data_IF_432376474486
#
_entry.id   IF_432376474486
#
_cell.length_a   1.000
_cell.length_b   1.000
_cell.length_c   1.000
_cell.angle_alpha   90.00
_cell.angle_beta   90.00
_cell.angle_gamma   90.00
#
_symmetry.space_group_name_H-M   'P 1'
#
loop_
_entity.id
_entity.type
_entity.pdbx_description
1 polymer ?
#
# COMPACT_ATOMS: atom_id res chain seq x y z
N UNK A 1 -7.23 12.17 4.72
CA UNK A 1 -6.20 11.85 3.52
C UNK A 1 -6.50 10.89 2.61
N UNK A 2 -6.18 11.47 1.56
CA UNK A 2 -7.30 10.28 0.17
C UNK A 2 -5.88 9.60 -0.47
N UNK A 3 -5.69 8.63 -0.71
CA UNK A 3 -4.82 7.66 -1.62
C UNK A 3 -5.18 7.90 -3.09
N UNK A 4 -4.19 8.41 -3.50
CA UNK A 4 -4.27 8.06 -5.02
C UNK A 4 -4.18 6.65 -5.57
N UNK A 5 -5.30 6.46 -6.06
CA UNK A 5 -5.40 5.22 -7.02
C UNK A 5 -5.14 5.37 -8.37
N UNK A 6 -4.45 4.51 -9.12
CA UNK A 6 -4.45 4.08 -10.36
C UNK A 6 -5.46 3.35 -10.76
N UNK A 7 -6.58 2.93 -11.51
CA UNK A 7 -6.84 1.80 -12.34
C UNK A 7 -6.21 1.61 -13.47
N UNK A 8 -5.94 0.35 -13.50
CA UNK A 8 -5.34 -0.39 -14.33
C UNK A 8 -6.25 -1.44 -15.37
N UNK A 9 -5.78 -1.19 -16.46
CA UNK A 9 -6.80 -1.94 -17.29
C UNK A 9 -5.92 -3.07 -18.29
N UNK A 10 -6.61 -4.00 -18.64
CA UNK A 10 -5.77 -5.16 -20.05
C UNK A 10 -5.60 -4.99 -20.92
N UNK A 11 -6.95 -4.60 -21.48
CA UNK A 11 -7.43 -4.57 -22.93
C UNK A 11 -7.67 -3.06 -23.44
N UNK A 12 -8.55 -2.64 -22.62
CA UNK A 12 -9.21 -0.99 -22.89
C UNK A 12 -9.85 -0.68 -21.81
N UNK A 13 -9.73 0.95 -22.19
CA UNK A 13 -10.35 1.96 -20.96
C UNK A 13 -11.63 1.86 -21.14
N UNK A 14 -12.37 2.27 -22.16
CA UNK A 14 -13.67 1.97 -22.56
C UNK A 14 -14.26 0.41 -22.27
N UNK A 15 -13.54 -0.19 -21.87
CA UNK A 15 -14.47 -1.35 -21.73
C UNK A 15 -15.47 -1.30 -20.50
N UNK A 16 -17.02 -1.38 -20.70
CA UNK A 16 -18.31 -1.18 -19.78
C UNK A 16 -18.13 -1.85 -18.86
N UNK A 17 -17.35 -2.75 -18.21
CA UNK A 17 -17.46 -3.77 -17.10
C UNK A 17 -16.41 -2.95 -16.31
N UNK A 18 -14.90 -2.23 -16.88
CA UNK A 18 -14.19 -1.92 -16.37
C UNK A 18 -14.73 -0.42 -15.65
N UNK A 19 -15.50 0.73 -16.89
CA UNK A 19 -15.74 1.76 -16.60
C UNK A 19 -16.77 1.37 -15.43
N UNK A 20 -17.38 0.84 -15.65
CA UNK A 20 -18.56 0.87 -14.81
C UNK A 20 -18.23 0.36 -13.54
N UNK A 21 -16.90 -0.04 -13.37
CA UNK A 21 -16.79 -0.65 -11.74
C UNK A 21 -15.67 0.39 -11.28
N UNK A 22 -14.99 1.35 -11.89
CA UNK A 22 -14.78 2.63 -11.92
C UNK A 22 -15.59 3.50 -11.31
N UNK A 23 -16.08 3.97 -12.01
CA UNK A 23 -17.28 5.03 -11.22
C UNK A 23 -17.72 4.08 -10.15
N UNK A 24 -17.92 3.27 -9.65
CA UNK A 24 -18.87 2.70 -8.36
C UNK A 24 -17.39 2.39 -7.39
N UNK A 25 -16.45 2.53 -7.84
CA UNK A 25 -15.16 2.58 -6.65
C UNK A 25 -14.99 3.91 -6.42
N UNK A 26 -15.04 4.86 -7.42
CA UNK A 26 -15.08 6.30 -7.13
C UNK A 26 -15.88 6.79 -6.05
N UNK A 27 -17.40 6.31 -5.87
CA UNK A 27 -18.25 6.48 -5.18
C UNK A 27 -17.73 5.89 -4.07
N UNK A 28 -17.67 4.83 -3.76
CA UNK A 28 -17.71 3.80 -2.45
C UNK A 28 -16.23 4.18 -1.59
N UNK A 29 -15.08 4.64 -2.37
CA UNK A 29 -13.40 5.20 -1.89
C UNK A 29 -13.95 6.71 -2.07
N UNK A 30 -14.99 6.96 -1.88
CA UNK A 30 -14.64 8.76 -2.34
C UNK A 30 -14.15 9.58 -0.77
N UNK A 31 -14.11 8.68 -0.11
CA UNK A 31 -13.65 9.77 1.61
C UNK A 31 -12.14 8.76 1.49
N UNK A 32 -11.69 7.68 1.37
CA UNK A 32 -10.56 7.24 1.02
C UNK A 32 -9.32 7.41 -0.15
N UNK A 33 -9.90 8.03 -1.56
CA UNK A 33 -9.44 8.27 -2.38
C UNK A 33 -9.57 9.02 -3.14
N UNK A 34 -8.70 9.58 -4.18
CA UNK A 34 -8.86 10.00 -5.45
C UNK A 34 -8.41 9.27 -6.52
N UNK A 35 -9.51 8.79 -7.46
CA UNK A 35 -8.97 8.10 -8.20
C UNK A 35 -8.79 8.76 -9.67
N UNK A 36 -7.30 8.24 -9.88
CA UNK A 36 -6.72 8.61 -11.04
C UNK A 36 -7.18 8.40 -12.47
N UNK A 37 -6.76 9.00 -13.64
CA UNK A 37 -6.68 8.66 -15.00
C UNK A 37 -6.45 7.43 -15.31
N UNK A 38 -7.57 6.24 -15.89
CA UNK A 38 -6.72 4.67 -16.33
C UNK A 38 -5.91 4.57 -16.93
N UNK A 39 -4.96 3.67 -16.75
CA UNK A 39 -3.88 3.39 -17.39
C UNK A 39 -3.49 1.87 -17.88
N UNK A 40 -2.83 1.68 -18.77
CA UNK A 40 -3.17 0.28 -19.46
C UNK A 40 -1.69 -0.77 -18.49
N UNK A 41 -1.86 -1.78 -18.71
CA UNK A 41 -0.99 -2.72 -18.06
C UNK A 41 0.36 -2.45 -18.51
N UNK A 42 1.38 -2.12 -18.01
CA UNK A 42 2.52 -1.93 -18.51
C UNK A 42 2.77 -0.90 -18.64
N UNK A 43 2.29 0.13 -18.61
CA UNK A 43 2.60 1.56 -19.16
C UNK A 43 3.02 2.14 -17.84
N UNK A 44 4.41 3.58 -18.00
CA UNK A 44 4.83 4.25 -17.09
C UNK A 44 3.89 4.88 -16.17
N UNK A 45 3.85 4.50 -14.88
CA UNK A 45 2.81 5.05 -13.76
C UNK A 45 3.34 6.66 -13.43
N UNK A 46 2.18 7.46 -13.08
CA UNK A 46 2.51 8.50 -12.25
C UNK A 46 2.56 8.35 -11.05
N UNK A 47 3.10 9.26 -10.00
CA UNK A 47 3.37 9.26 -8.90
C UNK A 47 1.80 8.69 -8.01
N UNK A 48 1.58 7.54 -7.39
CA UNK A 48 0.43 6.80 -6.84
C UNK A 48 1.11 6.52 -5.76
N UNK A 49 0.08 6.49 -5.19
CA UNK A 49 0.10 5.50 -2.99
C UNK A 49 -0.44 3.93 -3.68
N UNK A 50 -1.08 3.76 -4.52
CA UNK A 50 -1.50 2.14 -4.99
C UNK A 50 -1.89 2.30 -6.26
N UNK A 51 -2.17 0.89 -6.60
CA UNK A 51 -3.03 0.47 -8.23
C UNK A 51 -4.53 0.01 -7.48
N UNK A 52 -5.26 0.33 -8.49
CA UNK A 52 -6.50 -1.08 -8.14
C UNK A 52 -6.23 -1.71 -9.55
N UNK A 53 -7.06 -2.51 -9.80
CA UNK A 53 -7.70 -3.43 -10.89
C UNK A 53 -9.41 -3.86 -10.58
N UNK A 54 -10.24 -2.82 -11.28
CA UNK A 54 -11.54 -3.03 -11.08
C UNK A 54 -11.98 -3.90 -11.71
N UNK A 55 -10.78 -5.10 -12.98
CA UNK A 55 -11.25 -6.10 -13.41
C UNK A 55 -10.20 -6.72 -13.65
N UNK A 56 -10.03 -7.86 -13.57
CA UNK A 56 -9.20 -9.23 -13.82
C UNK A 56 -9.79 -9.74 -14.90
N UNK A 57 -8.67 -10.02 -15.90
CA UNK A 57 -8.83 -10.99 -16.94
C UNK A 57 -7.80 -12.20 -17.00
N UNK A 58 -8.18 -13.55 -17.73
CA UNK A 58 -7.19 -14.12 -18.28
C UNK A 58 -5.79 -13.89 -18.60
N UNK A 59 -6.16 -13.04 -19.13
CA UNK A 59 -4.34 -12.20 -19.53
C UNK A 59 -3.24 -11.60 -18.47
N UNK A 60 -4.06 -11.78 -17.03
CA UNK A 60 -3.36 -11.82 -15.59
C UNK A 60 -2.57 -12.94 -15.93
N UNK A 61 -2.82 -14.41 -16.50
CA UNK A 61 -1.46 -15.65 -16.93
C UNK A 61 -0.70 -15.78 -17.61
N UNK A 62 -1.45 -14.42 -18.16
CA UNK A 62 0.05 -14.42 -19.42
C UNK A 62 1.00 -12.69 -19.00
N UNK A 63 0.23 -11.87 -18.31
CA UNK A 63 1.46 -10.90 -18.66
C UNK A 63 1.82 -10.46 -16.59
N UNK A 64 1.95 -11.33 -16.54
CA UNK A 64 2.78 -11.65 -14.52
C UNK A 64 3.48 -10.77 -14.28
N UNK A 65 4.57 -10.53 -15.50
CA UNK A 65 5.73 -10.06 -15.51
C UNK A 65 5.81 -8.46 -15.54
N UNK A 66 4.77 -8.02 -15.71
CA UNK A 66 4.61 -6.59 -16.27
C UNK A 66 3.86 -6.35 -14.67
N UNK A 67 2.55 -7.19 -14.01
CA UNK A 67 1.98 -7.05 -12.50
C UNK A 67 3.10 -7.44 -11.52
N UNK A 68 4.10 -7.88 -11.86
CA UNK A 68 5.25 -8.33 -10.73
C UNK A 68 6.16 -6.58 -10.65
N UNK A 69 6.42 -6.16 -12.22
CA UNK A 69 7.20 -4.81 -12.04
C UNK A 69 6.11 -3.43 -11.66
N UNK A 70 4.96 -3.38 -10.96
CA UNK A 70 4.46 -2.54 -10.25
C UNK A 70 5.03 -2.13 -8.86
N UNK A 71 5.84 -1.42 -8.87
CA UNK A 71 6.57 -0.96 -7.80
C UNK A 71 5.90 -0.25 -6.39
N UNK A 72 4.38 -0.01 -6.70
CA UNK A 72 3.50 0.31 -5.61
C UNK A 72 2.54 -0.78 -5.11
N UNK A 73 1.56 -0.86 -3.89
CA UNK A 73 1.07 -2.32 -3.67
C UNK A 73 -0.34 -1.95 -4.72
N UNK A 74 -0.88 -3.16 -5.17
CA UNK A 74 -1.43 -3.56 -6.26
C UNK A 74 -3.24 -4.55 -4.99
N UNK A 75 -4.50 -3.88 -5.86
CA UNK A 75 -5.48 -3.81 -4.89
C UNK A 75 -6.38 -4.13 -6.15
N UNK A 76 -7.43 -5.50 -6.13
CA UNK A 76 -8.08 -6.04 -6.48
C UNK A 76 -9.16 -5.99 -6.05
N UNK A 77 -10.42 -5.20 -6.64
CA UNK A 77 -11.25 -4.68 -6.34
C UNK A 77 -12.62 -4.67 -7.65
N UNK A 78 -13.11 -5.99 -8.14
CA UNK A 78 -13.62 -6.13 -9.38
C UNK A 78 -15.25 -6.72 -8.72
N UNK A 79 -15.85 -6.22 -7.81
CA UNK A 79 -17.06 -6.43 -7.59
C UNK A 79 -17.54 -4.92 -7.78
N UNK A 80 -18.74 -4.44 -7.88
CA UNK A 80 -19.86 -3.64 -7.83
C UNK A 80 -19.60 -2.94 -6.41
N UNK A 81 -19.51 -4.03 -5.25
CA UNK A 81 -19.56 -3.91 -3.56
C UNK A 81 -18.12 -2.93 -3.19
N UNK A 82 -16.75 -3.09 -4.31
CA UNK A 82 -15.88 -2.58 -3.82
C UNK A 82 -15.07 -3.52 -2.81
N UNK A 83 -14.84 -4.72 -3.53
CA UNK A 83 -14.22 -5.89 -2.99
C UNK A 83 -13.85 -6.78 -3.96
N UNK A 84 -13.42 -7.61 -4.17
CA UNK A 84 -13.13 -9.20 -4.92
C UNK A 84 -13.80 -9.94 -5.41
N UNK A 85 -14.32 -9.88 -6.54
CA UNK A 85 -15.38 -10.72 -6.72
C UNK A 85 -15.02 -12.63 -6.15
N UNK A 86 -16.00 -13.10 -6.43
CA UNK A 86 -15.39 -15.11 -5.74
C UNK A 86 -14.68 -14.74 -6.88
N UNK A 87 -15.13 -14.98 -8.14
CA UNK A 87 -14.78 -15.71 -9.27
C UNK A 87 -13.25 -15.38 -9.74
N UNK A 88 -13.19 -14.68 -9.08
CA UNK A 88 -11.37 -14.17 -9.32
C UNK A 88 -10.41 -14.31 -8.27
N UNK A 89 -10.76 -15.47 -7.52
CA UNK A 89 -9.81 -16.13 -6.45
C UNK A 89 -8.82 -17.17 -7.48
N UNK A 90 -8.71 -17.50 -8.66
CA UNK A 90 -7.78 -18.35 -9.23
C UNK A 90 -6.83 -17.01 -9.67
N UNK A 91 -7.34 -16.35 -10.21
CA UNK A 91 -6.25 -15.25 -10.68
C UNK A 91 -5.40 -14.49 -9.40
N UNK A 92 -5.92 -14.08 -8.18
CA UNK A 92 -5.21 -14.11 -7.33
C UNK A 92 -4.28 -15.09 -6.35
N UNK A 93 -5.24 -16.25 -6.55
CA UNK A 93 -4.03 -17.53 -6.08
C UNK A 93 -2.96 -17.91 -6.98
N UNK A 94 -2.89 -17.77 -8.54
CA UNK A 94 -1.77 -17.81 -8.84
C UNK A 94 -0.71 -16.63 -9.11
N UNK A 95 -1.14 -15.18 -8.99
CA UNK A 95 -0.39 -14.09 -8.48
C UNK A 95 0.45 -14.58 -7.57
N UNK A 96 -0.28 -15.04 -6.21
CA UNK A 96 0.31 -15.12 -4.86
C UNK A 96 1.62 -16.17 -4.98
N UNK A 97 1.08 -17.15 -5.97
CA UNK A 97 1.89 -18.53 -5.94
C UNK A 97 3.34 -17.89 -6.76
N UNK A 98 2.58 -17.09 -7.29
CA UNK A 98 4.27 -16.25 -8.12
C UNK A 98 4.88 -15.14 -7.35
N UNK A 99 4.78 -15.11 -6.22
CA UNK A 99 5.01 -14.17 -5.60
C UNK A 99 4.94 -12.42 -5.53
N UNK A 100 3.64 -12.64 -5.99
CA UNK A 100 3.12 -11.21 -6.36
C UNK A 100 2.55 -10.73 -5.28
N UNK A 101 2.50 -9.54 -4.62
CA UNK A 101 1.77 -9.39 -3.31
C UNK A 101 0.64 -8.40 -3.88
N UNK A 102 -1.14 -9.11 -3.53
CA UNK A 102 -1.57 -8.28 -4.04
C UNK A 102 -3.04 -8.50 -3.10
N UNK A 103 -3.50 -7.61 -2.39
CA UNK A 103 -4.89 -7.52 -1.71
C UNK A 103 -5.78 -7.78 -2.60
N UNK A 104 -6.51 -8.61 -1.96
CA UNK A 104 -7.60 -9.16 -2.48
C UNK A 104 -8.63 -8.99 -1.61
N UNK A 105 -9.58 -7.81 -0.94
CA UNK A 105 -10.24 -7.64 -0.32
C UNK A 105 -11.73 -8.31 -0.26
N UNK A 106 -12.15 -8.98 0.84
CA UNK A 106 -14.22 -9.51 0.89
C UNK A 106 -14.67 -8.74 1.65
N UNK A 107 -14.30 -7.63 1.86
CA UNK A 107 -15.34 -6.60 2.27
C UNK A 107 -14.82 -5.37 2.07
N UNK A 108 -16.22 -4.31 1.85
CA UNK A 108 -15.62 -2.86 1.80
C UNK A 108 -14.85 -2.16 2.43
N UNK A 109 -15.33 -2.31 4.26
CA UNK A 109 -13.92 -2.09 4.96
C UNK A 109 -12.86 -2.18 5.02
N UNK A 110 -12.58 -3.72 4.70
CA UNK A 110 -11.27 -4.27 4.96
C UNK A 110 -10.72 -3.24 3.01
N UNK A 111 -11.63 -3.66 1.99
CA UNK A 111 -10.83 -2.31 0.71
C UNK A 111 -10.46 -0.69 1.81
N UNK A 112 -11.12 0.12 1.75
CA UNK A 112 -11.28 1.23 2.60
C UNK A 112 -10.04 1.16 3.56
N UNK A 113 -9.45 0.08 4.61
CA UNK A 113 -8.67 0.19 5.53
C UNK A 113 -7.38 -0.12 4.52
N UNK A 114 -7.37 -0.80 3.66
CA UNK A 114 -6.09 -1.21 3.16
C UNK A 114 -5.69 0.37 2.09
N UNK A 115 -6.79 0.98 1.63
CA UNK A 115 -6.85 2.77 0.69
C UNK A 115 -5.72 3.34 2.03
N UNK A 116 -6.85 3.70 2.73
CA UNK A 116 -6.10 4.19 4.06
C UNK A 116 -4.16 4.12 4.34
N UNK A 117 -4.24 2.60 4.70
CA UNK A 117 -2.67 2.26 5.11
C UNK A 117 -1.90 2.70 3.99
N UNK A 118 -2.10 2.46 2.77
CA UNK A 118 -1.83 2.96 1.40
C UNK A 118 -1.29 4.34 1.35
N UNK A 119 -2.02 5.21 1.58
CA UNK A 119 -2.08 6.40 1.93
C UNK A 119 -1.02 7.55 3.22
N UNK A 120 -1.24 6.31 4.28
CA UNK A 120 -0.09 6.35 5.37
C UNK A 120 1.10 5.92 4.88
N UNK A 121 1.32 5.17 3.97
CA UNK A 121 3.16 4.75 3.73
C UNK A 121 3.35 5.93 3.00
N UNK A 122 2.89 6.54 2.81
CA UNK A 122 3.68 8.19 2.16
C UNK A 122 4.00 9.22 3.00
N UNK A 123 2.97 8.96 4.09
CA UNK A 123 3.41 10.04 4.65
C UNK A 123 4.51 9.25 6.17
N UNK A 124 4.63 8.68 6.05
CA UNK A 124 5.58 8.10 7.28
C UNK A 124 6.75 7.75 6.75
N UNK A 125 7.05 8.08 5.28
CA UNK A 125 8.36 8.51 5.09
C UNK A 125 8.75 9.63 5.24
N UNK A 126 7.84 11.10 5.59
CA UNK A 126 8.32 12.46 5.98
C UNK A 126 7.99 12.42 7.14
N UNK A 127 8.08 11.71 7.50
CA UNK A 127 7.42 11.19 9.21
C UNK A 127 8.65 11.56 9.89
N UNK A 128 9.40 12.32 11.11
CA UNK A 128 10.15 12.18 12.06
C UNK A 128 10.10 12.42 13.34
N UNK A 129 9.70 11.03 14.28
CA UNK A 129 9.58 11.07 15.49
C UNK A 129 11.13 11.55 16.14
N UNK A 130 10.45 12.60 16.87
CA UNK A 130 11.55 13.19 18.13
C UNK A 130 11.97 12.69 18.69
N UNK A 131 13.00 11.78 19.55
CA UNK A 131 13.23 11.54 20.86
C UNK A 131 14.10 12.63 21.38
N UNK A 132 13.48 13.04 22.95
CA UNK A 132 14.67 13.75 23.29
C UNK A 132 14.98 12.98 25.01
N UNK A 133 16.48 12.45 24.60
CA UNK A 133 16.64 11.73 25.30
C UNK A 133 18.71 10.96 25.13
N UNK A 134 19.47 11.26 26.36
CA UNK A 134 20.69 11.75 26.45
C UNK A 134 20.92 10.67 26.08
N UNK A 135 20.96 9.35 27.56
CA UNK A 135 21.77 8.18 27.69
C UNK A 135 20.65 7.76 28.46
N UNK A 136 20.12 6.69 27.75
CA UNK A 136 18.99 5.93 28.88
C UNK A 136 19.94 4.28 29.59
N UNK A 137 21.18 4.43 29.47
CA UNK A 137 21.60 2.99 29.93
C UNK A 137 22.34 4.25 31.59
N UNK A 138 22.04 5.11 31.49
CA UNK A 138 22.13 6.10 32.69
C UNK A 138 21.21 6.25 33.43
N UNK A 139 20.84 6.55 34.74
CA UNK A 139 20.22 6.69 35.95
C UNK A 139 19.21 6.02 36.15
N UNK A 140 17.89 6.52 36.28
CA UNK A 140 16.29 5.53 36.80
C UNK A 140 16.67 4.81 35.57
N UNK A 141 16.34 3.50 36.13
CA UNK A 141 15.90 1.87 35.27
C UNK A 141 17.02 1.79 34.09
N UNK A 142 18.15 2.01 34.20
CA UNK A 142 19.23 1.89 33.37
C UNK A 142 19.45 0.38 33.24
N UNK A 143 19.14 -0.61 34.20
CA UNK A 143 19.17 -1.85 33.67
C UNK A 143 18.57 -2.59 32.99
N UNK A 144 16.82 -1.37 32.65
CA UNK A 144 15.82 -1.99 31.40
C UNK A 144 16.45 -1.22 30.07
N UNK A 145 17.16 -0.64 30.03
CA UNK A 145 16.91 -0.11 28.43
C UNK A 145 18.47 -0.61 28.07
N UNK A 146 19.27 -0.95 28.99
CA UNK A 146 20.38 -2.10 28.20
C UNK A 146 20.47 -3.34 27.61
N UNK A 147 18.91 -3.79 27.90
CA UNK A 147 18.77 -4.91 27.36
C UNK A 147 17.87 -4.94 26.46
N UNK A 148 17.07 -3.76 25.80
CA UNK A 148 16.08 -3.50 25.05
C UNK A 148 17.05 -3.06 23.39
N UNK A 149 16.23 -3.70 22.56
CA UNK A 149 16.83 -3.63 21.02
C UNK A 149 16.23 -2.32 20.22
N UNK A 150 15.38 -2.01 20.68
CA UNK A 150 14.26 -0.59 20.28
C UNK A 150 15.31 0.58 20.34
N UNK A 151 16.18 0.34 21.06
CA UNK A 151 17.47 1.48 21.16
C UNK A 151 17.76 1.57 20.70
N UNK A 152 18.87 0.23 20.26
CA UNK A 152 19.59 0.49 19.46
C UNK A 152 20.03 0.62 17.99
N UNK A 153 20.90 0.92 17.29
CA UNK A 153 21.21 1.49 16.33
C UNK A 153 20.39 1.25 15.01
N UNK A 154 20.63 -0.25 14.99
CA UNK A 154 20.24 -1.26 14.21
C UNK A 154 18.69 -0.90 13.57
N UNK A 155 18.14 -0.91 15.28
CA UNK A 155 16.89 -1.31 15.39
C UNK A 155 16.09 0.27 14.69
N UNK A 156 16.73 1.35 15.07
CA UNK A 156 16.66 2.51 13.79
C UNK A 156 16.64 2.36 12.66
N UNK A 157 17.64 1.61 12.09
CA UNK A 157 17.58 1.60 10.97
C UNK A 157 16.76 0.58 10.43
N UNK A 158 16.36 -0.13 10.97
CA UNK A 158 15.26 -1.50 10.31
C UNK A 158 14.14 -0.61 10.43
N UNK A 159 13.74 0.26 11.27
CA UNK A 159 12.13 1.08 11.22
C UNK A 159 12.24 1.83 10.49
N UNK A 160 13.58 2.62 9.97
CA UNK A 160 13.53 3.50 9.20
C UNK A 160 13.53 2.80 7.48
N UNK A 161 14.16 1.83 7.22
CA UNK A 161 14.01 0.86 5.80
C UNK A 161 12.63 0.27 5.78
N UNK A 162 12.32 0.20 6.75
CA UNK A 162 10.65 -0.96 6.41
C UNK A 162 9.47 -0.37 6.27
N UNK A 163 9.65 1.23 7.17
CA UNK A 163 8.74 1.90 7.30
C UNK A 163 8.83 3.45 6.86
N UNK A 164 9.69 4.25 6.43
CA UNK A 164 10.32 4.85 6.12
C UNK A 164 10.49 6.24 7.04
N UNK A 165 10.31 6.14 8.25
CA UNK A 165 10.14 6.53 9.15
C UNK A 165 11.38 7.42 9.84
N UNK A 166 12.00 8.60 10.19
CA UNK A 166 13.29 8.53 10.42
C UNK A 166 12.95 9.06 12.40
N UNK A 167 13.84 8.30 12.97
CA UNK A 167 14.12 8.57 14.35
C UNK A 167 14.97 9.91 15.23
N UNK A 168 14.65 11.01 15.27
CA UNK A 168 15.77 12.41 15.73
C UNK A 168 15.83 12.27 16.77
N UNK A 169 16.89 11.80 17.07
CA UNK A 169 17.98 11.91 18.94
C UNK A 169 18.49 12.70 18.90
N UNK A 170 17.41 14.01 20.24
CA UNK A 170 18.00 15.09 20.51
C UNK A 170 18.41 15.22 22.03
N UNK A 171 19.27 15.47 22.62
CA UNK A 171 20.18 15.80 23.64
C UNK A 171 18.77 17.00 24.69
N UNK A 172 18.94 17.05 26.14
CA UNK A 172 18.28 17.77 26.42
C UNK A 172 19.56 18.79 27.09
N UNK A 173 20.52 18.62 26.38
CA UNK A 173 21.88 19.80 27.04
C UNK A 173 22.03 21.08 26.06
N UNK A 174 20.89 20.48 24.98
CA UNK A 174 21.04 21.63 23.78
C UNK A 174 20.15 22.63 23.52
#
# INVERSE_FOLDING_TARGET
MKARLIPLYFQSADDPEFRGQCEKLEELLREEADILEPRPLGSTLPEADAVIFPQVLGDAYRRVEEIRAIPVPIIIATSEFGMVNIWDWEIVDYLRGRGIQVFAPYTLDLTRSIVRACALRKEMKETSFLLFQDNPGEGMQASIFKRFFWWEQECIERIRQKFGVQAVKKSFKA
#
